data_IF_528519264657
#
_entry.id   IF_528519264657
#
_cell.length_a   1.000
_cell.length_b   1.000
_cell.length_c   1.000
_cell.angle_alpha   90.00
_cell.angle_beta   90.00
_cell.angle_gamma   90.00
#
_symmetry.space_group_name_H-M   'P 1'
#
loop_
_entity.id
_entity.type
_entity.pdbx_description
1 polymer ?
#
# COMPACT_ATOMS: atom_id res chain seq x y z
N UNK A 1 15.63 -54.37 27.89
CA UNK A 1 14.89 -55.49 27.41
C UNK A 1 13.95 -57.18 28.64
N UNK A 2 14.09 -56.37 29.45
CA UNK A 2 12.73 -56.85 30.79
C UNK A 2 11.86 -57.12 31.27
N UNK A 3 10.89 -55.65 30.80
CA UNK A 3 9.80 -54.96 30.65
C UNK A 3 9.10 -55.58 29.96
N UNK A 4 9.37 -56.18 28.35
CA UNK A 4 8.58 -56.48 27.77
C UNK A 4 7.78 -58.35 27.98
N UNK A 5 8.83 -58.97 28.18
CA UNK A 5 9.14 -60.58 29.23
C UNK A 5 8.03 -60.29 30.29
N UNK A 6 7.08 -59.67 31.18
CA UNK A 6 6.57 -59.69 32.12
C UNK A 6 5.42 -59.16 31.96
N UNK A 7 4.90 -58.66 30.13
CA UNK A 7 3.62 -58.45 29.74
C UNK A 7 2.71 -59.81 29.32
N UNK A 8 1.50 -60.29 29.66
CA UNK A 8 0.56 -60.95 29.41
C UNK A 8 0.68 -60.68 27.47
N UNK A 9 0.14 -62.13 26.63
CA UNK A 9 0.47 -61.46 25.18
C UNK A 9 -0.20 -60.46 24.65
N UNK A 10 -1.69 -60.60 25.82
CA UNK A 10 -2.54 -59.60 25.17
C UNK A 10 -2.24 -57.96 25.22
N UNK A 11 -1.02 -57.75 26.42
CA UNK A 11 -0.91 -56.58 26.10
C UNK A 11 0.32 -56.07 25.45
N UNK A 12 0.95 -56.92 24.86
CA UNK A 12 2.49 -57.04 24.22
C UNK A 12 1.78 -56.73 22.41
N UNK A 13 0.63 -57.13 22.50
CA UNK A 13 -0.54 -57.15 20.94
C UNK A 13 -0.79 -55.70 21.18
N UNK A 14 -1.49 -55.22 22.14
CA UNK A 14 -2.30 -53.70 22.43
C UNK A 14 -0.91 -52.91 22.45
N UNK A 15 0.18 -53.13 22.53
CA UNK A 15 1.46 -52.34 22.83
C UNK A 15 2.18 -52.04 20.99
N UNK A 16 2.22 -53.07 20.42
CA UNK A 16 2.51 -53.57 19.25
C UNK A 16 1.66 -52.31 18.22
N UNK A 17 0.16 -52.67 18.79
CA UNK A 17 -0.12 -51.49 17.65
C UNK A 17 -0.13 -50.14 18.23
N UNK A 18 -0.57 -50.10 19.55
CA UNK A 18 -0.64 -48.67 20.21
C UNK A 18 0.52 -48.02 19.76
N UNK A 19 1.58 -48.30 19.68
CA UNK A 19 3.02 -47.59 19.31
C UNK A 19 2.78 -46.94 18.10
N UNK A 20 2.54 -47.56 16.93
CA UNK A 20 2.34 -47.07 15.99
C UNK A 20 1.21 -46.24 15.30
N UNK A 21 0.03 -46.82 15.88
CA UNK A 21 -0.74 -45.31 15.91
C UNK A 21 -0.54 -44.33 16.68
N UNK A 22 0.03 -44.15 17.24
CA UNK A 22 0.06 -43.06 18.86
C UNK A 22 0.93 -42.02 17.56
N UNK A 23 2.44 -42.77 16.85
CA UNK A 23 3.13 -41.88 16.06
C UNK A 23 2.04 -41.58 14.94
N UNK A 24 1.49 -41.98 14.18
CA UNK A 24 0.23 -41.80 13.53
C UNK A 24 -0.10 -40.36 13.66
N UNK A 25 -1.11 -40.74 14.87
CA UNK A 25 -1.90 -39.49 15.23
C UNK A 25 -1.08 -38.19 15.53
N UNK A 26 0.37 -38.39 15.96
CA UNK A 26 1.25 -37.22 16.43
C UNK A 26 1.63 -36.91 15.03
N UNK A 27 1.87 -37.62 13.77
CA UNK A 27 2.25 -37.09 12.69
C UNK A 27 1.22 -36.06 11.85
N UNK A 28 -0.30 -37.03 12.60
CA UNK A 28 -1.26 -36.32 11.80
C UNK A 28 -1.52 -34.84 12.38
N UNK A 29 -1.24 -34.79 13.72
CA UNK A 29 -1.62 -33.51 14.33
C UNK A 29 -0.51 -32.30 14.06
N UNK A 30 0.55 -32.91 13.78
CA UNK A 30 1.79 -32.06 13.69
C UNK A 30 1.59 -30.91 12.13
N UNK A 31 1.33 -32.53 11.11
CA UNK A 31 0.82 -31.88 9.76
C UNK A 31 -0.59 -30.91 10.14
N UNK A 32 -1.38 -30.99 10.25
CA UNK A 32 -2.85 -30.57 10.71
C UNK A 32 -2.03 -28.87 11.15
N UNK A 33 -1.73 -29.17 11.83
CA UNK A 33 -0.95 -27.93 12.41
C UNK A 33 -0.39 -26.63 11.84
N UNK A 34 0.52 -27.44 11.16
CA UNK A 34 0.67 -26.50 10.25
C UNK A 34 0.67 -26.22 9.25
N UNK A 35 -0.80 -27.04 8.25
CA UNK A 35 -1.46 -26.44 7.63
C UNK A 35 -2.01 -25.49 7.60
N UNK A 36 -3.05 -25.75 8.94
CA UNK A 36 -3.19 -24.65 9.33
C UNK A 36 -2.66 -23.08 9.73
N UNK A 37 -1.55 -23.16 9.93
CA UNK A 37 -0.40 -22.31 10.01
C UNK A 37 -0.07 -21.58 8.48
N UNK A 38 0.00 -22.23 7.66
CA UNK A 38 -0.06 -22.38 6.29
C UNK A 38 -1.03 -21.03 6.05
N UNK A 39 -1.97 -22.06 5.98
CA UNK A 39 -3.38 -21.74 5.54
C UNK A 39 -3.92 -20.17 5.66
N UNK A 40 -3.58 -19.43 7.50
CA UNK A 40 -3.42 -18.50 7.82
C UNK A 40 -2.49 -17.72 7.85
N UNK A 41 -1.84 -17.62 7.14
CA UNK A 41 -0.90 -17.05 6.65
C UNK A 41 -0.97 -16.10 5.05
N UNK A 42 -1.47 -17.33 4.44
CA UNK A 42 -1.80 -17.67 3.34
C UNK A 42 -3.09 -16.22 3.10
N UNK A 43 -4.12 -16.63 3.61
CA UNK A 43 -4.93 -15.27 4.13
C UNK A 43 -4.70 -14.03 4.20
N UNK A 44 -3.67 -13.88 5.13
CA UNK A 44 -3.22 -12.40 5.84
C UNK A 44 -2.07 -11.82 4.81
N UNK A 45 -1.90 -13.01 3.73
CA UNK A 45 -1.12 -12.46 2.72
C UNK A 45 -1.71 -11.48 1.73
N UNK A 46 -2.82 -12.10 1.33
CA UNK A 46 -4.15 -11.91 0.49
C UNK A 46 -4.89 -10.45 0.84
N UNK A 47 -4.85 -10.38 2.35
CA UNK A 47 -5.49 -9.15 3.02
C UNK A 47 -4.38 -8.21 3.18
N UNK A 48 -3.37 -8.57 3.18
CA UNK A 48 -1.72 -7.40 2.83
C UNK A 48 -1.73 -6.90 1.43
N UNK A 49 -1.95 -7.87 0.45
CA UNK A 49 -2.11 -7.90 -0.56
C UNK A 49 -3.13 -6.80 -1.62
N UNK A 50 -4.06 -6.87 -1.22
CA UNK A 50 -5.41 -6.51 -1.62
C UNK A 50 -4.94 -4.78 -0.84
N UNK A 51 -4.98 -5.29 0.10
CA UNK A 51 -4.91 -3.88 0.97
C UNK A 51 -3.41 -2.71 0.33
N UNK A 52 -2.34 -3.33 -0.19
CA UNK A 52 -1.19 -2.60 -0.96
C UNK A 52 -2.23 -1.97 -2.30
N UNK A 53 -2.54 -2.87 -2.94
CA UNK A 53 -3.39 -2.90 -4.01
C UNK A 53 -4.53 -1.31 -4.14
N UNK A 54 -5.12 -1.39 -2.92
CA UNK A 54 -6.40 -0.58 -2.96
C UNK A 54 -5.99 0.66 -2.34
N UNK A 55 -4.79 1.25 -1.63
CA UNK A 55 -4.05 2.32 -1.34
C UNK A 55 -3.24 2.79 -2.29
N UNK A 56 -3.06 1.56 -3.39
CA UNK A 56 -1.96 2.62 -4.91
C UNK A 56 -2.63 2.72 -5.56
N UNK A 57 -4.64 2.17 -5.70
CA UNK A 57 -5.60 3.09 -5.85
C UNK A 57 -5.98 4.58 -5.55
N UNK A 58 -5.87 4.65 -4.59
CA UNK A 58 -6.55 6.04 -4.25
C UNK A 58 -5.45 6.61 -4.42
N UNK A 59 -4.15 6.74 -4.13
CA UNK A 59 -3.32 7.55 -4.15
C UNK A 59 -3.15 7.81 -6.06
N UNK A 60 -3.61 6.49 -6.80
CA UNK A 60 -3.72 7.22 -8.13
C UNK A 60 -4.93 8.04 -8.44
N UNK A 61 -5.88 7.75 -8.04
CA UNK A 61 -6.91 8.71 -8.35
C UNK A 61 -6.60 10.46 -7.44
N UNK A 62 -6.10 10.28 -6.95
CA UNK A 62 -5.36 11.64 -6.16
C UNK A 62 -4.85 12.13 -6.55
N UNK A 63 -3.54 11.16 -7.12
CA UNK A 63 -2.62 11.79 -8.28
C UNK A 63 -2.82 12.62 -9.26
N UNK A 64 -4.34 12.22 -10.27
CA UNK A 64 -5.26 12.62 -11.31
C UNK A 64 -5.76 13.99 -10.83
N UNK A 65 -6.32 13.99 -9.72
CA UNK A 65 -7.14 14.61 -9.23
C UNK A 65 -6.34 16.54 -8.63
N UNK A 66 -5.11 15.59 -8.37
CA UNK A 66 -3.98 16.99 -7.99
C UNK A 66 -3.18 17.70 -8.98
N UNK A 67 -3.45 16.74 -10.59
CA UNK A 67 -3.34 17.62 -11.92
C UNK A 67 -4.26 18.13 -12.18
N UNK A 68 -5.56 18.11 -12.38
CA UNK A 68 -6.62 18.47 -12.52
C UNK A 68 -6.63 19.86 -11.44
N UNK A 69 -6.64 19.63 -10.33
CA UNK A 69 -6.79 21.02 -9.56
C UNK A 69 -5.80 22.25 -10.18
N UNK A 70 -4.17 21.60 -10.23
CA UNK A 70 -3.13 22.69 -10.86
C UNK A 70 -3.84 22.89 -12.12
N UNK A 71 -4.25 22.78 -13.07
CA UNK A 71 -4.67 22.98 -14.06
C UNK A 71 -6.06 23.67 -14.17
N UNK A 72 -7.20 23.26 -12.96
CA UNK A 72 -8.18 24.45 -12.54
C UNK A 72 -7.82 25.62 -12.15
N UNK A 73 -6.92 25.51 -11.08
CA UNK A 73 -6.24 26.79 -10.00
C UNK A 73 -5.48 27.88 -11.07
N UNK A 74 -5.20 26.80 -11.81
CA UNK A 74 -3.96 27.83 -12.78
C UNK A 74 -4.34 28.53 -14.14
N UNK A 75 -6.29 27.84 -14.40
CA UNK A 75 -6.58 28.85 -15.22
C UNK A 75 -7.79 29.85 -14.71
N UNK A 76 -7.87 29.74 -13.55
CA UNK A 76 -8.46 30.74 -12.58
C UNK A 76 -10.08 29.89 -12.67
N UNK A 77 -10.39 29.07 -12.63
CA UNK A 77 -11.23 28.39 -12.45
C UNK A 77 -12.29 28.03 -13.75
N UNK A 78 -11.74 28.13 -15.30
CA UNK A 78 -12.44 27.96 -16.47
C UNK A 78 -11.82 26.40 -16.92
N UNK A 79 -10.65 25.65 -16.94
CA UNK A 79 -10.24 25.13 -17.24
C UNK A 79 -10.42 23.80 -16.31
N UNK A 80 -10.49 22.60 -16.59
CA UNK A 80 -10.88 21.14 -15.92
C UNK A 80 -12.51 21.12 -14.89
N UNK A 81 -13.00 22.17 -15.29
CA UNK A 81 -14.40 22.18 -13.92
C UNK A 81 -14.97 20.89 -14.29
N UNK A 82 -15.09 20.29 -15.03
CA UNK A 82 -16.29 19.42 -15.05
C UNK A 82 -15.54 17.52 -15.16
N UNK A 83 -14.28 17.84 -15.72
CA UNK A 83 -13.10 16.38 -15.45
C UNK A 83 -12.68 16.53 -14.05
N UNK A 84 -12.85 17.41 -13.25
CA UNK A 84 -12.67 17.59 -11.75
C UNK A 84 -13.42 17.08 -10.92
N UNK A 85 -14.76 17.74 -11.44
CA UNK A 85 -15.71 17.28 -10.50
C UNK A 85 -16.08 15.51 -11.00
N UNK A 86 -15.81 14.70 -11.99
CA UNK A 86 -16.10 13.46 -12.31
C UNK A 86 -14.64 12.58 -11.44
N UNK A 87 -13.39 13.57 -11.75
CA UNK A 87 -12.53 12.75 -10.72
C UNK A 87 -12.53 12.71 -9.37
N UNK A 88 -12.69 13.58 -8.60
CA UNK A 88 -13.36 13.85 -7.19
C UNK A 88 -14.32 12.82 -6.75
N UNK A 89 -15.35 12.34 -7.82
CA UNK A 89 -16.16 11.01 -7.36
C UNK A 89 -14.98 10.08 -7.95
N UNK A 90 -14.02 9.61 -8.36
CA UNK A 90 -13.35 8.67 -8.67
C UNK A 90 -12.73 8.29 -7.72
N UNK A 91 -12.02 9.65 -7.31
CA UNK A 91 -10.78 9.88 -6.06
C UNK A 91 -11.93 8.91 -4.75
N UNK A 92 -13.64 9.79 -4.03
CA UNK A 92 -14.11 9.17 -2.99
C UNK A 92 -14.65 7.69 -3.44
N UNK A 93 -14.49 7.19 -4.69
CA UNK A 93 -15.34 5.78 -4.46
C UNK A 93 -14.15 4.88 -3.87
N UNK A 94 -12.68 5.08 -4.63
CA UNK A 94 -11.77 4.19 -4.42
C UNK A 94 -11.53 4.29 -2.62
N UNK A 95 -11.36 5.63 -1.68
CA UNK A 95 -11.53 6.15 -0.81
C UNK A 95 -12.98 4.96 -0.03
N UNK A 96 -13.91 5.17 -0.51
CA UNK A 96 -15.08 4.09 0.06
C UNK A 96 -14.48 2.89 0.23
N UNK A 97 -14.00 2.21 -1.23
CA UNK A 97 -13.66 0.66 -1.37
C UNK A 97 -12.72 0.38 -0.22
N UNK A 98 -11.48 1.24 -0.24
CA UNK A 98 -10.69 1.23 0.88
C UNK A 98 -10.69 1.16 2.05
N UNK A 99 -12.03 1.75 2.53
CA UNK A 99 -12.99 2.39 3.93
C UNK A 99 -13.61 1.07 4.62
N UNK A 100 -14.37 0.21 3.35
CA UNK A 100 -15.22 -0.52 3.55
C UNK A 100 -14.05 -1.90 3.48
N UNK A 101 -13.25 -2.22 3.09
CA UNK A 101 -12.04 -3.03 3.03
C UNK A 101 -11.12 -2.85 4.47
N UNK A 102 -11.44 -2.10 5.01
CA UNK A 102 -10.71 -2.07 6.46
C UNK A 102 -11.30 -2.35 7.27
N UNK A 103 -12.74 -2.06 7.39
CA UNK A 103 -14.24 -2.56 8.40
C UNK A 103 -14.02 -4.31 8.34
N UNK A 104 -13.42 -5.22 7.49
CA UNK A 104 -13.43 -6.33 7.46
C UNK A 104 -11.94 -7.16 7.79
N UNK A 105 -10.98 -6.57 7.12
CA UNK A 105 -9.87 -6.97 7.76
C UNK A 105 -9.41 -7.03 9.10
N UNK A 106 -8.36 -8.54 9.27
CA UNK A 106 -8.25 -8.92 10.60
C UNK A 106 -6.60 -8.30 10.90
N UNK A 107 -6.11 -8.25 9.63
CA UNK A 107 -4.30 -7.88 9.62
C UNK A 107 -3.91 -6.50 10.02
N UNK A 108 -4.89 -5.58 9.71
CA UNK A 108 -4.59 -4.19 10.62
C UNK A 108 -4.19 -4.19 11.90
N UNK A 109 -5.43 -4.48 12.76
CA UNK A 109 -5.34 -5.01 14.19
C UNK A 109 -4.10 -5.89 14.46
N UNK A 110 -3.50 -6.57 13.56
CA UNK A 110 -2.04 -7.37 14.14
C UNK A 110 -1.34 -6.58 14.44
N UNK A 111 -0.54 -5.40 13.61
CA UNK A 111 0.24 -4.71 13.60
C UNK A 111 -0.21 -2.80 14.15
N UNK A 112 0.33 -2.42 15.52
CA UNK A 112 0.07 -1.10 15.70
C UNK A 112 1.01 -0.38 14.68
N UNK A 113 1.73 -0.47 14.62
CA UNK A 113 2.48 0.43 13.23
C UNK A 113 1.61 0.16 12.10
N UNK A 114 1.09 -0.87 11.87
CA UNK A 114 0.20 -0.31 10.20
C UNK A 114 -0.85 0.16 10.47
N UNK A 115 -1.56 0.29 11.92
CA UNK A 115 -2.89 0.96 12.03
C UNK A 115 -2.20 2.42 12.50
N UNK A 116 -0.99 2.72 13.00
CA UNK A 116 -0.99 4.23 13.06
C UNK A 116 -0.85 4.84 11.72
N UNK A 117 0.08 3.82 10.84
CA UNK A 117 0.15 4.72 9.76
C UNK A 117 -1.20 4.72 9.22
N UNK A 118 -1.99 3.99 8.97
CA UNK A 118 -3.35 4.00 8.21
C UNK A 118 -4.08 4.94 8.64
N UNK A 119 -4.22 5.25 10.32
CA UNK A 119 -4.88 6.15 10.67
C UNK A 119 -4.83 7.87 10.65
N UNK A 120 -3.09 7.88 9.95
CA UNK A 120 -2.87 9.14 9.72
C UNK A 120 -2.71 9.73 8.22
N UNK A 121 -2.94 8.26 7.32
CA UNK A 121 -3.04 8.47 6.07
C UNK A 121 -4.22 8.59 5.87
N UNK A 122 -5.95 7.80 6.86
CA UNK A 122 -7.02 8.52 6.95
C UNK A 122 -7.30 9.71 7.34
N UNK A 123 -6.74 10.13 8.55
CA UNK A 123 -6.87 11.99 8.42
C UNK A 123 -6.76 12.55 7.82
N UNK A 124 -5.55 12.46 7.20
CA UNK A 124 -5.55 13.20 5.80
C UNK A 124 -6.22 13.49 4.91
N UNK A 125 -6.83 12.42 4.39
CA UNK A 125 -7.72 12.36 3.07
C UNK A 125 -9.37 13.13 3.96
N UNK A 126 -9.54 12.75 4.99
CA UNK A 126 -10.70 13.42 5.68
C UNK A 126 -10.76 15.05 5.89
N UNK A 127 -9.50 15.31 5.35
CA UNK A 127 -9.33 16.55 4.93
C UNK A 127 -9.92 17.22 3.69
N UNK A 128 -9.72 16.53 2.72
CA UNK A 128 -9.82 16.60 1.43
C UNK A 128 -10.97 17.37 0.74
N UNK A 129 -12.16 17.18 1.72
CA UNK A 129 -13.27 17.92 1.22
C UNK A 129 -13.30 19.53 1.85
N UNK A 130 -12.87 19.96 2.82
CA UNK A 130 -12.36 21.23 3.01
C UNK A 130 -11.95 22.09 1.92
N UNK A 131 -10.41 21.13 1.33
CA UNK A 131 -9.55 21.43 0.63
C UNK A 131 -10.35 21.58 -0.79
N UNK A 132 -11.05 20.70 -1.46
CA UNK A 132 -12.03 21.04 -2.73
C UNK A 132 -13.12 21.91 -2.67
N UNK A 133 -13.07 22.41 -1.14
CA UNK A 133 -14.27 24.06 -1.29
C UNK A 133 -13.43 24.98 -1.26
N UNK A 134 -12.11 25.03 -0.84
CA UNK A 134 -10.82 26.11 -1.02
C UNK A 134 -10.45 26.19 -2.34
N UNK A 135 -10.70 25.38 -2.76
CA UNK A 135 -10.15 25.25 -4.53
C UNK A 135 -11.41 25.76 -5.22
N UNK A 136 -12.52 25.15 -4.91
CA UNK A 136 -13.44 25.74 -5.78
C UNK A 136 -13.99 27.00 -5.77
N UNK A 137 -13.79 27.96 -4.32
CA UNK A 137 -13.94 28.88 -4.42
C UNK A 137 -12.99 30.38 -4.92
N UNK A 138 -11.48 29.15 -5.22
CA UNK A 138 -10.47 30.18 -5.71
C UNK A 138 -9.61 30.54 -4.39
N UNK A 139 -10.16 30.22 -3.58
CA UNK A 139 -9.97 30.63 -2.26
C UNK A 139 -8.23 30.12 -1.57
N UNK A 140 -6.79 29.53 -1.92
CA UNK A 140 -6.15 28.68 -2.10
C UNK A 140 -5.05 28.71 -2.88
N UNK A 141 -4.05 29.53 -3.34
CA UNK A 141 -2.88 29.21 -3.93
C UNK A 141 -2.75 27.86 -4.25
N UNK A 142 -2.74 27.65 -6.02
CA UNK A 142 -2.34 26.56 -6.60
C UNK A 142 -1.08 25.83 -6.20
N UNK A 143 0.06 26.31 -5.26
CA UNK A 143 1.19 25.65 -4.92
C UNK A 143 0.79 25.28 -3.63
N UNK A 144 -0.01 25.71 -2.70
CA UNK A 144 -0.51 25.00 -1.53
C UNK A 144 -1.04 23.70 -1.90
N UNK A 145 -2.44 23.92 -2.53
CA UNK A 145 -3.52 23.08 -3.06
C UNK A 145 -2.33 21.46 -3.36
N UNK A 146 -1.61 22.10 -4.32
CA UNK A 146 -0.91 20.94 -4.84
C UNK A 146 -0.05 20.19 -3.90
N UNK A 147 0.69 21.14 -2.62
CA UNK A 147 1.40 20.62 -1.60
C UNK A 147 0.51 19.74 -0.56
N UNK A 148 -1.05 20.03 -0.90
CA UNK A 148 -1.79 18.98 0.39
C UNK A 148 -1.67 17.84 -0.49
N UNK A 149 -2.45 17.87 -1.37
CA UNK A 149 -2.42 16.52 -2.27
C UNK A 149 -0.94 15.51 -2.18
N UNK A 150 0.11 16.85 -2.70
CA UNK A 150 1.19 16.00 -2.20
C UNK A 150 1.48 14.89 -1.15
N UNK A 151 1.78 15.74 -0.41
CA UNK A 151 1.53 15.16 1.49
C UNK A 151 0.84 13.87 1.52
N UNK A 152 -0.84 14.12 1.01
CA UNK A 152 -1.27 13.04 1.46
C UNK A 152 -1.09 11.91 0.77
N UNK A 153 -1.07 12.36 -0.50
CA UNK A 153 -0.40 10.73 -1.68
C UNK A 153 0.46 9.55 -0.93
N UNK A 154 1.82 11.27 -0.75
CA UNK A 154 2.79 10.33 0.13
C UNK A 154 2.62 9.57 1.38
N UNK A 155 1.58 9.73 2.32
CA UNK A 155 1.60 8.96 3.38
C UNK A 155 0.60 7.89 2.69
N UNK A 156 -0.36 7.57 1.52
CA UNK A 156 -0.87 6.75 1.19
C UNK A 156 0.15 5.53 1.12
N UNK A 157 1.01 5.94 -0.10
CA UNK A 157 2.48 5.37 -1.06
C UNK A 157 3.38 4.87 0.48
N UNK A 158 3.57 5.80 1.66
CA UNK A 158 4.18 5.30 2.84
C UNK A 158 4.03 3.91 3.08
N UNK A 159 2.58 3.39 3.30
CA UNK A 159 2.15 2.36 3.77
C UNK A 159 2.39 0.88 3.14
N UNK A 160 2.55 0.98 2.03
CA UNK A 160 3.11 -0.43 1.03
C UNK A 160 4.34 -1.09 1.72
N UNK A 161 5.76 -0.22 1.95
CA UNK A 161 6.70 -0.36 2.83
C UNK A 161 5.99 -1.34 4.38
N UNK A 162 4.84 -0.16 5.04
CA UNK A 162 4.75 -0.86 6.16
C UNK A 162 3.74 -2.37 6.13
N UNK A 163 3.05 -2.43 5.02
CA UNK A 163 2.68 -3.34 4.72
C UNK A 163 3.42 -4.57 3.98
N UNK A 164 4.59 -4.34 3.77
CA UNK A 164 5.47 -5.31 3.43
C UNK A 164 5.72 -5.77 4.21
N UNK A 165 6.97 -4.99 5.36
CA UNK A 165 6.71 -5.66 6.63
C UNK A 165 5.90 -6.76 7.21
N UNK A 166 5.00 -6.18 7.46
CA UNK A 166 3.39 -7.07 8.10
C UNK A 166 3.79 -8.45 7.38
N UNK A 167 4.11 -8.69 5.94
CA UNK A 167 3.90 -10.05 5.14
C UNK A 167 5.03 -10.94 5.84
N UNK A 168 4.25 -12.29 6.33
CA UNK A 168 5.62 -13.44 6.77
C UNK A 168 5.99 -14.09 5.40
N UNK A 169 5.69 -14.05 4.67
CA UNK A 169 5.88 -14.21 3.43
C UNK A 169 7.26 -13.51 2.83
N UNK A 170 8.36 -13.73 2.55
CA UNK A 170 9.63 -13.09 2.01
C UNK A 170 9.27 -12.61 0.59
N UNK A 171 8.63 -13.60 -0.44
CA UNK A 171 9.21 -13.43 -1.64
C UNK A 171 7.69 -11.98 -2.17
N UNK A 172 6.72 -11.86 -1.18
CA UNK A 172 5.26 -10.53 -1.50
C UNK A 172 5.99 -9.86 -0.91
N UNK A 173 6.97 -9.91 0.52
CA UNK A 173 7.17 -8.80 0.88
C UNK A 173 8.45 -7.98 -0.16
N UNK A 174 8.95 -8.73 -0.89
CA UNK A 174 10.14 -8.50 -2.12
C UNK A 174 9.54 -8.30 -2.80
N UNK A 175 8.14 -8.86 -3.61
CA UNK A 175 7.53 -8.14 -4.37
C UNK A 175 6.79 -6.43 -4.12
N UNK A 176 6.17 -6.42 -3.21
CA UNK A 176 5.64 -5.04 -2.15
C UNK A 176 6.59 -4.33 -2.13
N UNK A 177 8.09 -4.23 -1.81
CA UNK A 177 8.81 -3.08 -2.16
C UNK A 177 9.43 -2.60 -3.50
N UNK A 178 9.22 -3.70 -4.07
CA UNK A 178 9.50 -3.51 -5.70
C UNK A 178 8.01 -2.48 -5.75
N UNK A 179 7.04 -3.18 -6.11
CA UNK A 179 6.02 -2.25 -6.39
C UNK A 179 6.16 -0.87 -5.38
N UNK A 180 6.36 -0.72 -4.50
CA UNK A 180 6.51 0.86 -3.81
C UNK A 180 7.49 1.52 -4.38
N UNK A 181 8.91 0.87 -4.96
CA UNK A 181 9.39 1.98 -5.90
C UNK A 181 9.15 2.18 -6.62
N UNK A 182 8.47 1.17 -7.53
CA UNK A 182 7.86 1.18 -8.65
C UNK A 182 6.72 2.87 -9.26
N UNK A 183 6.16 2.43 -8.11
CA UNK A 183 5.06 3.60 -7.58
C UNK A 183 5.17 5.10 -6.59
N UNK A 184 6.72 5.29 -6.84
CA UNK A 184 7.63 6.00 -5.99
C UNK A 184 8.10 6.75 -7.29
N UNK A 185 8.33 5.87 -8.35
CA UNK A 185 9.32 6.21 -9.90
C UNK A 185 7.98 7.19 -10.43
N UNK A 186 6.67 6.54 -10.31
CA UNK A 186 5.58 7.41 -10.96
C UNK A 186 5.09 8.47 -10.05
N UNK A 187 5.21 8.29 -9.15
CA UNK A 187 4.85 10.11 -8.27
C UNK A 187 5.49 11.10 -8.85
N UNK A 188 7.58 10.63 -9.07
CA UNK A 188 8.16 11.91 -9.03
C UNK A 188 8.08 12.35 -10.63
N UNK A 189 7.55 10.90 -11.60
CA UNK A 189 7.50 11.49 -13.16
C UNK A 189 6.35 12.41 -12.96
N UNK A 190 5.29 12.15 -12.40
CA UNK A 190 4.18 12.90 -11.67
C UNK A 190 4.53 14.09 -11.65
N UNK A 191 5.32 14.34 -10.47
CA UNK A 191 5.74 15.71 -10.67
C UNK A 191 6.67 16.47 -11.23
N UNK A 192 7.21 15.70 -11.75
CA UNK A 192 8.08 16.31 -12.99
C UNK A 192 7.43 17.03 -14.21
N UNK A 193 6.61 16.34 -14.44
CA UNK A 193 5.20 16.75 -15.62
C UNK A 193 5.50 18.12 -15.14
N UNK A 194 4.61 18.23 -13.79
CA UNK A 194 4.32 19.29 -13.63
C UNK A 194 5.19 20.80 -13.29
N UNK A 195 6.51 19.80 -12.99
CA UNK A 195 7.46 20.92 -12.78
C UNK A 195 7.50 21.13 -14.53
N UNK A 196 7.75 20.77 -15.22
CA UNK A 196 8.23 20.90 -16.82
C UNK A 196 6.89 21.92 -17.31
N UNK A 197 5.53 21.41 -16.94
CA UNK A 197 5.07 22.50 -17.71
C UNK A 197 4.54 23.56 -17.34
N UNK A 198 4.90 23.83 -16.16
CA UNK A 198 4.92 25.33 -15.70
C UNK A 198 5.97 26.25 -16.33
N UNK A 199 7.56 25.22 -15.95
CA UNK A 199 8.75 25.98 -16.92
C UNK A 199 8.36 26.05 -18.42
N UNK A 200 8.08 25.21 -19.38
CA UNK A 200 7.10 25.35 -20.73
C UNK A 200 6.15 26.80 -20.41
N UNK A 201 5.68 26.87 -19.98
CA UNK A 201 4.38 27.71 -20.53
C UNK A 201 4.91 28.98 -19.76
N UNK A 202 6.24 29.55 -19.00
CA UNK A 202 6.85 30.32 -18.71
C UNK A 202 8.34 30.87 -19.70
N UNK A 203 8.81 29.68 -20.32
CA UNK A 203 9.61 29.17 -21.01
C UNK A 203 11.32 29.79 -20.64
N UNK A 204 10.75 29.47 -18.98
CA UNK A 204 11.95 29.78 -18.17
C UNK A 204 11.99 28.73 -16.40
N UNK A 205 13.15 28.41 -15.94
CA UNK A 205 12.62 27.70 -14.80
C UNK A 205 12.82 28.78 -13.49
N UNK A 206 11.49 28.93 -12.93
CA UNK A 206 11.11 29.67 -11.71
C UNK A 206 12.57 29.39 -10.80
N UNK A 207 12.52 29.93 -9.72
CA UNK A 207 13.52 30.28 -8.97
C UNK A 207 13.67 28.85 -8.07
N UNK A 208 14.28 27.98 -7.88
CA UNK A 208 15.15 26.85 -7.51
C UNK A 208 13.81 24.96 -8.34
N UNK A 209 13.16 25.97 -9.39
CA UNK A 209 12.51 24.90 -10.16
C UNK A 209 13.63 23.52 -10.86
N UNK A 210 14.54 24.51 -11.37
CA UNK A 210 15.63 23.54 -11.76
C UNK A 210 16.44 22.74 -10.93
N UNK A 211 16.61 22.86 -9.90
CA UNK A 211 17.23 22.14 -8.84
C UNK A 211 16.20 21.34 -8.34
N UNK A 212 15.02 21.22 -8.45
CA UNK A 212 13.75 20.40 -8.26
C UNK A 212 13.47 19.60 -9.66
N UNK A 213 13.96 19.92 -10.50
CA UNK A 213 13.94 19.11 -11.33
C UNK A 213 14.91 18.04 -11.78
N UNK A 214 16.27 18.11 -11.29
CA UNK A 214 17.08 17.49 -10.95
C UNK A 214 16.86 16.76 -9.72
N UNK A 215 16.61 17.03 -8.82
CA UNK A 215 15.94 15.99 -8.05
C UNK A 215 15.09 14.55 -8.22
N UNK A 216 14.01 15.70 -9.06
CA UNK A 216 12.95 14.61 -9.22
C UNK A 216 13.50 13.66 -9.94
N UNK A 217 14.81 13.83 -11.15
CA UNK A 217 15.10 12.53 -12.00
C UNK A 217 16.09 11.90 -11.29
N UNK A 218 16.98 12.46 -10.40
CA UNK A 218 17.36 11.53 -9.41
C UNK A 218 16.79 10.37 -9.17
N UNK A 219 15.73 11.15 -8.35
CA UNK A 219 15.12 10.38 -7.60
C UNK A 219 13.98 8.99 -8.34
N UNK A 220 13.80 9.18 -9.65
CA UNK A 220 13.25 8.76 -10.61
C UNK A 220 14.36 7.32 -10.85
N UNK A 221 15.76 8.09 -11.36
CA UNK A 221 16.32 6.58 -11.58
C UNK A 221 16.70 5.90 -10.12
N UNK A 222 16.59 6.31 -8.87
CA UNK A 222 17.27 5.69 -8.05
C UNK A 222 16.05 4.43 -7.46
N UNK A 223 14.68 4.86 -7.71
CA UNK A 223 13.37 4.10 -7.25
C UNK A 223 13.33 3.08 -8.43
N UNK A 224 13.47 3.34 -10.14
CA UNK A 224 13.23 2.95 -10.94
C UNK A 224 14.49 1.22 -11.00
N UNK A 225 15.72 2.03 -10.70
CA UNK A 225 16.63 0.84 -10.31
C UNK A 225 16.06 -0.32 -9.17
N UNK A 226 15.94 0.35 -8.03
CA UNK A 226 15.77 -0.22 -6.35
C UNK A 226 14.25 -1.44 -7.44
N UNK A 227 13.35 -0.78 -7.85
CA UNK A 227 12.03 -1.73 -8.33
C UNK A 227 12.61 -3.06 -9.27
N UNK A 228 13.74 -2.54 -10.41
CA UNK A 228 14.50 -3.86 -10.92
C UNK A 228 15.23 -4.75 -9.96
N UNK A 229 15.92 -4.06 -9.03
CA UNK A 229 16.99 -5.07 -8.00
C UNK A 229 15.62 -5.93 -7.26
N UNK A 230 14.66 -5.44 -6.80
CA UNK A 230 13.65 -6.08 -5.66
C UNK A 230 12.84 -6.91 -6.31
N UNK A 231 12.35 -6.59 -8.06
CA UNK A 231 11.66 -7.59 -8.79
C UNK A 231 11.99 -8.96 -9.22
N UNK A 232 13.57 -9.43 -9.45
CA UNK A 232 14.38 -9.81 -9.38
C UNK A 232 13.97 -11.55 -8.63
#
# INVERSE_FOLDING_TARGET
MSFLKQLTIKNQMKLLVAVPILFLIALLLSNGMERYATMRQATALKELAAMAGLITEVAHEAQKERGMTAGYLGSGGTTFRQRLADQRQATDRRHAELAAFLDRTTVVKASPALSAGLDEALAEIGKIRSMRQRIDNLAIPAPEAIAFYTGMIRRFLTMIPLIAHSSPDQKVMKGLIAYYNFVEAKERMGIERAVLSNTFARDSFGPGMYKRYVELLEGQRLYLANFLAFSR
#
